data_IF_504730152317
#
_entry.id   IF_504730152317
#
_cell.length_a   1.000
_cell.length_b   1.000
_cell.length_c   1.000
_cell.angle_alpha   90.00
_cell.angle_beta   90.00
_cell.angle_gamma   90.00
#
_symmetry.space_group_name_H-M   'P 1'
#
loop_
_entity.id
_entity.type
_entity.pdbx_description
1 polymer ?
#
# COMPACT_ATOMS: atom_id res chain seq x y z
N UNK A 1 4.42 -5.75 6.87
CA UNK A 1 4.66 -6.19 8.02
C UNK A 1 5.26 -5.92 9.68
N UNK A 2 6.69 -5.32 9.21
CA UNK A 2 6.79 -3.91 10.38
C UNK A 2 5.74 -3.07 10.92
N UNK A 3 5.32 -2.26 10.04
CA UNK A 3 4.41 -1.35 10.23
C UNK A 3 3.09 -1.92 11.14
N UNK A 4 2.41 -3.07 10.63
CA UNK A 4 1.61 -3.50 11.26
C UNK A 4 2.03 -4.11 13.16
N UNK A 5 3.07 -5.11 12.92
CA UNK A 5 3.86 -5.26 14.65
C UNK A 5 3.88 -3.90 15.44
N UNK A 6 4.67 -2.80 14.86
CA UNK A 6 4.63 -1.47 15.39
C UNK A 6 3.17 -1.11 15.86
N UNK A 7 2.38 -0.56 15.10
CA UNK A 7 1.02 -0.52 15.55
C UNK A 7 0.28 -1.51 16.58
N UNK A 8 0.23 -2.70 16.92
CA UNK A 8 -0.28 -3.67 17.49
C UNK A 8 0.28 -3.38 18.86
N UNK A 9 2.19 -3.42 18.98
CA UNK A 9 3.17 -3.19 19.97
C UNK A 9 2.43 -1.57 20.69
N UNK A 10 2.13 -1.03 19.67
CA UNK A 10 2.16 0.86 20.24
C UNK A 10 0.68 0.77 20.95
N UNK A 11 -0.37 -0.01 20.94
CA UNK A 11 -1.46 -0.33 20.88
C UNK A 11 -1.27 -1.11 22.53
N UNK A 12 -0.74 -2.11 22.70
CA UNK A 12 -0.56 -2.78 23.79
C UNK A 12 0.26 -2.17 24.95
N UNK A 13 0.65 -1.12 24.72
CA UNK A 13 1.94 -0.61 25.86
C UNK A 13 0.35 1.23 26.05
N UNK A 14 -0.21 1.15 25.02
CA UNK A 14 -0.89 2.50 25.14
C UNK A 14 -2.09 1.48 26.50
N UNK A 15 -2.40 0.82 26.07
CA UNK A 15 -3.44 -0.17 26.83
C UNK A 15 -3.08 -0.10 28.27
N UNK A 16 -1.66 -0.59 28.27
CA UNK A 16 -1.09 -0.91 29.80
C UNK A 16 -0.77 0.77 30.45
N UNK A 17 -0.93 1.75 29.26
CA UNK A 17 -0.42 3.04 30.16
C UNK A 17 0.88 3.76 30.23
N UNK A 18 1.71 2.54 29.43
CA UNK A 18 3.33 2.56 28.90
C UNK A 18 3.15 3.51 27.93
N UNK A 19 2.54 4.26 27.00
CA UNK A 19 3.17 5.03 26.07
C UNK A 19 1.81 5.51 26.00
N UNK A 20 1.97 6.86 25.55
CA UNK A 20 0.86 7.98 24.73
C UNK A 20 0.74 7.51 23.85
N UNK A 21 -0.86 7.86 23.85
CA UNK A 21 -1.86 7.48 22.70
C UNK A 21 -1.46 8.11 21.13
N UNK A 22 -0.41 9.26 21.26
CA UNK A 22 0.15 9.91 20.15
C UNK A 22 0.77 8.57 19.26
N UNK A 23 2.02 7.95 20.32
CA UNK A 23 2.63 6.74 19.50
C UNK A 23 1.78 5.97 18.86
N UNK A 24 0.37 5.50 19.24
CA UNK A 24 -0.16 4.55 18.17
C UNK A 24 -0.99 5.29 17.32
N UNK A 25 -1.32 6.40 17.06
CA UNK A 25 -1.68 7.63 16.19
C UNK A 25 -0.55 7.14 15.30
N UNK A 26 0.80 7.42 15.29
CA UNK A 26 1.77 7.64 14.46
C UNK A 26 1.89 5.89 14.11
N UNK A 27 1.79 4.80 14.79
CA UNK A 27 2.47 3.49 14.42
C UNK A 27 1.15 3.68 13.25
N UNK A 28 -0.16 3.78 13.90
CA UNK A 28 -1.38 3.25 12.68
C UNK A 28 -0.95 4.58 11.58
N UNK A 29 -0.44 5.59 11.54
CA UNK A 29 -0.60 5.91 10.27
C UNK A 29 0.78 5.73 9.44
N UNK A 30 1.76 5.24 9.94
CA UNK A 30 2.94 4.73 9.23
C UNK A 30 2.10 3.37 8.47
N UNK A 31 1.81 2.17 9.49
CA UNK A 31 0.85 1.38 8.56
C UNK A 31 0.07 1.49 7.74
N UNK A 32 -1.05 2.75 7.63
CA UNK A 32 -1.90 3.13 6.15
C UNK A 32 -0.96 3.36 5.42
N UNK A 33 0.13 4.42 5.62
CA UNK A 33 1.23 4.74 4.47
C UNK A 33 1.97 3.28 3.69
N UNK A 34 2.30 2.44 4.87
CA UNK A 34 2.69 1.18 3.76
C UNK A 34 1.94 0.42 2.98
N UNK A 35 0.15 -0.10 3.33
CA UNK A 35 -0.77 -0.32 2.78
C UNK A 35 -1.08 0.67 1.40
N UNK A 36 -1.16 1.78 1.48
CA UNK A 36 -1.38 2.75 0.48
C UNK A 36 0.08 2.41 -0.85
N UNK A 37 1.15 2.00 -0.30
CA UNK A 37 2.22 2.20 -0.79
C UNK A 37 2.20 0.63 -1.62
N UNK A 38 1.28 -0.25 -0.96
CA UNK A 38 1.51 -1.75 -1.83
C UNK A 38 0.25 -1.60 -2.82
N UNK A 39 -1.11 -1.18 -2.80
CA UNK A 39 -1.91 -0.56 -3.51
C UNK A 39 -1.31 0.00 -4.84
N UNK A 40 -0.86 1.08 -4.34
CA UNK A 40 -0.10 1.85 -6.14
C UNK A 40 0.95 0.91 -6.16
N UNK A 41 1.91 -0.31 -5.50
CA UNK A 41 2.88 -0.41 -6.56
C UNK A 41 1.98 -1.63 -6.81
N UNK A 42 1.13 -2.71 -6.71
CA UNK A 42 0.04 -3.48 -7.55
C UNK A 42 -0.68 -2.85 -8.87
N UNK A 43 -1.34 -1.51 -8.93
CA UNK A 43 -1.71 -0.75 -9.71
C UNK A 43 -0.41 -0.53 -10.54
N UNK A 44 0.58 -0.33 -10.00
CA UNK A 44 1.89 -0.52 -11.73
C UNK A 44 2.37 -1.04 -11.81
N UNK A 45 1.85 -2.31 -11.58
CA UNK A 45 2.11 -3.81 -12.22
C UNK A 45 1.62 -3.86 -13.19
N UNK A 46 0.19 -3.90 -13.24
CA UNK A 46 -0.87 -3.48 -14.19
C UNK A 46 -1.10 -2.68 -14.84
N UNK A 47 -0.66 -1.49 -14.73
CA UNK A 47 -0.68 -0.15 -16.10
C UNK A 47 0.44 -0.40 -16.72
N UNK A 48 1.74 -0.67 -15.88
CA UNK A 48 3.10 -1.50 -17.23
C UNK A 48 3.15 -2.69 -17.83
N UNK A 49 2.03 -3.76 -17.07
CA UNK A 49 1.37 -4.79 -18.15
C UNK A 49 0.82 -4.35 -18.95
N UNK A 50 -0.02 -3.42 -19.20
CA UNK A 50 -1.09 -3.12 -20.00
C UNK A 50 -0.33 -1.74 -21.36
N UNK A 51 0.75 -1.28 -20.69
CA UNK A 51 1.53 -1.05 -21.53
C UNK A 51 2.70 -1.31 -21.70
N UNK A 52 2.98 -2.52 -21.70
CA UNK A 52 3.71 -2.95 -22.26
C UNK A 52 3.06 -3.85 -23.57
N UNK A 53 2.11 -4.70 -23.61
CA UNK A 53 0.96 -5.33 -24.03
C UNK A 53 0.44 -4.00 -25.83
N UNK A 54 0.21 -3.00 -24.82
CA UNK A 54 0.43 -1.39 -26.35
C UNK A 54 1.34 -1.72 -27.01
N UNK A 55 2.39 -1.17 -26.48
CA UNK A 55 3.83 -1.50 -27.06
C UNK A 55 4.12 -2.57 -27.89
N UNK A 56 3.90 -3.91 -27.63
CA UNK A 56 4.24 -5.06 -28.29
C UNK A 56 3.40 -5.18 -29.61
N UNK A 57 2.17 -4.75 -29.99
CA UNK A 57 1.94 -4.27 -31.04
C UNK A 57 0.15 -5.10 -30.75
N UNK A 58 -0.49 -5.52 -29.51
CA UNK A 58 -1.79 -5.82 -28.86
C UNK A 58 -2.77 -4.82 -29.42
N UNK A 59 -2.65 -3.87 -29.88
CA UNK A 59 -3.79 -2.48 -30.28
C UNK A 59 -4.43 -2.39 -31.99
N UNK A 60 -3.74 -3.35 -32.56
CA UNK A 60 -3.44 -2.73 -33.89
C UNK A 60 -4.61 -4.12 -34.69
N UNK A 61 -4.88 -5.00 -33.95
CA UNK A 61 -6.14 -5.63 -34.48
C UNK A 61 -7.45 -5.64 -33.83
N UNK A 62 -7.87 -4.13 -33.27
CA UNK A 62 -9.05 -3.49 -32.96
C UNK A 62 -10.13 -2.94 -34.12
N UNK A 63 -10.92 -3.58 -34.29
CA UNK A 63 -11.75 -1.95 -35.68
C UNK A 63 -11.81 -1.12 -35.05
N UNK A 64 -11.44 -0.08 -35.65
CA UNK A 64 -11.65 1.21 -34.87
C UNK A 64 -12.96 1.07 -35.53
N UNK A 65 -14.36 1.32 -35.52
CA UNK A 65 -15.15 2.34 -35.76
C UNK A 65 -15.11 3.81 -35.33
#
# INVERSE_FOLDING_TARGET
EASKDAADLSNELYARGLAAFLNVLESQRSLYATQDQLVQSDTAVVTNLISLYKALGGGWDAPVD
#
